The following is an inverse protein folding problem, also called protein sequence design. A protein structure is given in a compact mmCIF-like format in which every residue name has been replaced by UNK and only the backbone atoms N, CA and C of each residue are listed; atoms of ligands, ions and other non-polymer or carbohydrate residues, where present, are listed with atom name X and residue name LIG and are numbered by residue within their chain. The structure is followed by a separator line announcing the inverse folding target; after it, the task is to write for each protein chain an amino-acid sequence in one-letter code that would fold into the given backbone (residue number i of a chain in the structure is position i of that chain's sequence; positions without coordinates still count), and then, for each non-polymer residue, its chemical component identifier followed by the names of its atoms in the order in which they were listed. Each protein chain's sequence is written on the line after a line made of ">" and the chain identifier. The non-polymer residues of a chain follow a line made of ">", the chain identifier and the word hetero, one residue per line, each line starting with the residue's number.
data_IF_207852089500
#
_entry.id   IF_207852089500
#
_cell.length_a   1.000
_cell.length_b   1.000
_cell.length_c   1.000
_cell.angle_alpha   90.00
_cell.angle_beta   90.00
_cell.angle_gamma   90.00
#
_symmetry.space_group_name_H-M   'P 1'
#
loop_
_entity.id
_entity.type
_entity.pdbx_description
1 polymer ?
#
# COMPACT_ATOMS: atom_id res chain seq x y z
N UNK A 1 -21.45 -22.54 41.15
CA UNK A 1 -21.25 -22.67 39.91
C UNK A 1 -21.35 -21.12 39.31
N UNK A 2 -20.06 -20.17 38.96
CA UNK A 2 -20.05 -19.43 38.22
C UNK A 2 -18.93 -19.11 37.28
N UNK A 3 -18.66 -19.11 36.13
CA UNK A 3 -18.03 -19.69 35.31
C UNK A 3 -17.58 -18.25 34.50
N UNK A 4 -16.44 -17.29 34.81
CA UNK A 4 -16.28 -16.22 34.04
C UNK A 4 -16.10 -16.44 33.05
N UNK A 5 -17.21 -15.47 32.24
CA UNK A 5 -16.82 -15.07 30.92
C UNK A 5 -16.40 -13.89 30.38
N UNK A 6 -14.90 -13.81 30.05
CA UNK A 6 -13.80 -13.20 29.19
C UNK A 6 -13.99 -13.25 27.96
N UNK A 7 -14.89 -12.15 28.09
CA UNK A 7 -15.07 -11.68 26.51
C UNK A 7 -13.95 -11.80 25.68
N UNK A 8 -13.39 -12.18 24.64
CA UNK A 8 -12.45 -12.17 23.46
C UNK A 8 -13.00 -10.82 22.84
N UNK A 9 -12.73 -9.68 23.14
CA UNK A 9 -13.09 -8.38 21.65
C UNK A 9 -12.07 -9.03 20.96
N UNK A 10 -12.49 -9.32 19.98
CA UNK A 10 -11.89 -9.75 18.26
C UNK A 10 -11.75 -8.57 17.67
N UNK A 11 -10.09 -8.11 17.83
CA UNK A 11 -10.10 -6.93 17.08
C UNK A 11 -10.61 -7.09 15.38
N UNK A 12 -11.16 -5.49 15.57
CA UNK A 12 -11.55 -5.25 13.74
C UNK A 12 -10.59 -5.71 12.94
N UNK A 13 -10.71 -6.61 11.88
CA UNK A 13 -10.05 -6.88 10.99
C UNK A 13 -9.12 -5.53 10.02
N UNK A 14 -8.31 -4.95 9.98
CA UNK A 14 -7.33 -4.18 9.92
C UNK A 14 -8.02 -4.12 8.02
N UNK A 15 -8.16 -2.54 7.68
CA UNK A 15 -8.87 -2.10 6.49
C UNK A 15 -7.58 -2.22 5.63
N UNK A 16 -8.42 -3.17 4.36
CA UNK A 16 -7.28 -3.67 3.55
C UNK A 16 -7.13 -1.73 2.77
N UNK A 17 -5.87 -1.31 2.14
CA UNK A 17 -5.69 -0.43 1.08
C UNK A 17 -4.11 -1.05 0.23
N UNK A 18 -4.58 -0.53 -0.81
CA UNK A 18 -3.59 -0.40 -2.14
C UNK A 18 -2.59 1.08 -1.59
N UNK A 19 -1.45 0.40 -1.90
CA UNK A 19 -0.22 1.51 -2.06
C UNK A 19 0.73 1.26 -2.92
N UNK A 20 0.88 2.69 -4.01
CA UNK A 20 1.65 2.27 -4.67
C UNK A 20 3.37 2.27 -4.43
N UNK A 21 3.97 2.12 -4.94
CA UNK A 21 5.71 1.57 -5.01
C UNK A 21 6.24 2.43 -4.69
N UNK A 22 6.05 4.18 -4.86
CA UNK A 22 6.64 5.61 -4.36
C UNK A 22 6.05 5.74 -3.12
N UNK A 23 5.03 5.67 -2.67
CA UNK A 23 4.44 5.29 -1.83
C UNK A 23 5.09 4.23 -0.62
N UNK A 24 5.88 3.27 -0.81
CA UNK A 24 5.89 1.77 -0.16
C UNK A 24 7.52 2.72 0.16
N UNK A 25 8.61 3.35 -0.61
CA UNK A 25 9.61 3.76 -0.68
C UNK A 25 9.23 5.20 0.53
N UNK A 26 8.46 6.00 0.22
CA UNK A 26 8.51 7.08 0.90
C UNK A 26 8.28 6.81 2.63
N UNK A 27 7.53 5.73 2.79
CA UNK A 27 7.49 4.78 3.88
C UNK A 27 8.88 4.33 4.83
N UNK A 28 9.29 3.40 3.93
CA UNK A 28 10.76 2.79 4.11
C UNK A 28 12.07 3.37 3.82
N UNK A 29 12.04 3.89 3.34
CA UNK A 29 13.39 4.48 2.59
C UNK A 29 14.00 5.87 2.53
N UNK A 30 12.90 6.32 1.93
CA UNK A 30 12.86 8.02 2.29
C UNK A 30 12.77 8.36 3.47
N UNK A 31 11.54 7.68 4.52
CA UNK A 31 10.83 8.33 5.67
C UNK A 31 10.13 9.70 5.47
N UNK A 32 9.61 9.73 4.24
CA UNK A 32 8.81 11.04 3.89
C UNK A 32 7.88 11.52 5.27
N UNK A 33 8.04 12.57 5.97
CA UNK A 33 7.03 12.93 7.15
C UNK A 33 5.83 12.98 6.64
N UNK A 34 5.37 13.29 5.41
CA UNK A 34 3.99 12.69 5.23
C UNK A 34 3.18 11.90 5.09
N UNK A 35 4.20 10.77 5.27
CA UNK A 35 4.03 9.20 5.84
C UNK A 35 3.95 8.65 7.20
N UNK A 36 4.15 9.50 8.26
CA UNK A 36 4.01 9.54 9.51
C UNK A 36 2.74 8.85 9.63
N UNK A 37 1.87 9.47 9.77
CA UNK A 37 0.09 8.71 9.67
C UNK A 37 0.01 7.47 9.25
N UNK A 38 0.27 7.45 7.86
CA UNK A 38 0.30 6.10 7.43
C UNK A 38 1.20 5.21 7.79
N UNK A 39 2.60 5.21 8.11
CA UNK A 39 3.52 3.99 8.99
C UNK A 39 2.60 3.73 10.24
N UNK A 40 1.98 4.64 11.12
CA UNK A 40 1.44 4.47 12.38
C UNK A 40 0.19 3.25 12.61
N UNK A 41 -0.75 3.43 10.91
CA UNK A 41 -1.79 3.03 10.58
C UNK A 41 -1.29 1.75 10.59
N UNK A 42 -0.40 1.03 9.46
CA UNK A 42 0.21 0.18 9.37
C UNK A 42 0.58 -0.74 10.54
N UNK A 43 1.88 -0.11 11.66
CA UNK A 43 2.26 -0.58 12.32
C UNK A 43 1.07 -0.91 13.62
N UNK A 44 0.11 -0.15 13.64
CA UNK A 44 -0.88 -0.31 14.87
C UNK A 44 -2.33 -1.66 14.05
N UNK A 45 -2.06 -1.98 12.84
CA UNK A 45 -2.86 -2.79 12.34
C UNK A 45 -4.45 -2.36 12.07
N UNK A 46 -4.28 -1.39 11.53
CA UNK A 46 -5.83 -0.47 11.41
C UNK A 46 -5.95 -0.31 10.23
N UNK A 47 -4.29 -0.62 9.37
CA UNK A 47 -4.37 -1.18 7.80
C UNK A 47 -3.52 -1.82 7.76
N UNK A 48 -3.90 -2.94 6.65
CA UNK A 48 -2.81 -3.34 5.79
C UNK A 48 -2.53 -3.29 4.07
N UNK A 49 -1.59 -3.70 4.04
CA UNK A 49 -1.31 -3.26 2.97
C UNK A 49 -2.00 -4.54 1.89
N UNK A 50 -3.18 -4.28 0.77
CA UNK A 50 -3.47 -4.89 -0.30
C UNK A 50 -2.25 -5.18 -1.77
N UNK A 51 -2.12 -5.97 -1.54
CA UNK A 51 -1.05 -6.43 -2.61
C UNK A 51 -0.54 -7.91 -2.82
N UNK A 52 -0.40 -7.67 -4.60
CA UNK A 52 -0.57 -9.02 -5.40
C UNK A 52 1.33 -9.56 -5.55
N UNK A 53 1.67 -10.41 -5.74
CA UNK A 53 3.02 -11.03 -5.95
C UNK A 53 3.92 -10.24 -6.82
N UNK A 54 2.94 -9.99 -7.75
CA UNK A 54 3.80 -8.23 -9.04
C UNK A 54 3.89 -7.06 -9.11
N UNK A 55 2.98 -6.92 -7.62
CA UNK A 55 3.23 -5.61 -7.30
C UNK A 55 4.70 -5.70 -5.97
N UNK A 56 4.85 -6.67 -5.61
CA UNK A 56 6.33 -7.17 -4.65
C UNK A 56 7.27 -7.21 -5.26
N UNK A 57 7.16 -8.56 -6.71
CA UNK A 57 8.26 -8.44 -7.96
C UNK A 57 8.69 -7.56 -8.24
N UNK A 58 8.07 -5.83 -8.55
CA UNK A 58 8.04 -4.32 -9.27
C UNK A 58 8.85 -3.91 -7.74
N UNK A 59 8.66 -3.62 -6.72
CA UNK A 59 9.53 -3.40 -5.38
C UNK A 59 10.80 -3.62 -5.39
N UNK A 60 10.53 -5.13 -5.76
CA UNK A 60 12.13 -5.62 -5.90
C UNK A 60 13.24 -5.47 -6.49
N UNK A 61 12.51 -5.11 -8.07
CA UNK A 61 13.04 -4.72 -9.27
C UNK A 61 13.00 -2.97 -9.19
N UNK A 62 12.53 -2.03 -8.35
CA UNK A 62 12.45 -0.94 -8.47
C UNK A 62 13.79 -0.65 -7.38
N UNK A 63 14.01 -1.62 -6.29
CA UNK A 63 15.31 -1.44 -5.36
C UNK A 63 16.38 -1.72 -5.76
N UNK A 64 16.86 -2.44 -7.33
CA UNK A 64 18.10 -2.69 -8.05
C UNK A 64 18.42 -1.03 -8.86
N UNK A 65 17.48 -0.11 -8.87
CA UNK A 65 18.03 1.09 -9.48
C UNK A 65 18.77 1.83 -9.13
N UNK A 66 19.99 2.18 -9.58
CA UNK A 66 20.95 2.89 -9.47
C UNK A 66 20.91 4.02 -8.83
N UNK A 67 20.11 4.59 -8.88
CA UNK A 67 19.88 5.62 -7.66
C UNK A 67 19.17 5.72 -6.41
N UNK A 68 18.33 4.19 -6.26
CA UNK A 68 17.52 3.81 -5.30
C UNK A 68 18.65 2.78 -4.29
N UNK A 69 19.73 2.25 -4.92
CA UNK A 69 20.75 1.61 -4.25
C UNK A 69 22.18 2.41 -3.60
N UNK A 70 22.12 3.90 -4.05
CA UNK A 70 22.97 5.44 -3.64
C UNK A 70 21.86 5.51 -2.46
N UNK A 71 20.80 5.66 -2.72
CA UNK A 71 19.75 6.34 -1.30
C UNK A 71 20.14 5.53 -0.09
N UNK A 72 19.72 3.52 -0.12
CA UNK A 72 20.07 2.85 0.30
C UNK A 72 21.18 2.80 0.96
N UNK A 73 22.70 2.46 0.00
CA UNK A 73 23.61 3.19 1.11
C UNK A 73 24.18 4.07 1.89
N UNK A 74 23.73 5.50 1.41
CA UNK A 74 23.24 6.55 2.09
C UNK A 74 23.07 6.15 3.96
N UNK A 75 21.57 5.79 3.56
CA UNK A 75 20.74 5.42 4.74
C UNK A 75 21.28 4.17 5.69
N UNK A 76 22.13 3.37 5.09
CA UNK A 76 22.60 1.95 5.81
C UNK A 76 21.45 1.19 6.37
N UNK A 77 20.59 1.66 4.77
CA UNK A 77 19.26 0.23 4.43
C UNK A 77 19.41 -0.86 3.39
N UNK A 78 19.20 -1.84 3.66
CA UNK A 78 19.40 -3.28 2.67
C UNK A 78 18.04 -3.25 1.83
N UNK A 79 18.13 -3.75 0.80
CA UNK A 79 17.26 -3.80 0.36
C UNK A 79 15.65 -4.69 0.85
N UNK A 80 16.38 -5.96 1.25
CA UNK A 80 15.86 -7.31 2.38
C UNK A 80 15.47 -6.71 2.99
N UNK A 81 15.31 -5.08 3.97
CA UNK A 81 14.61 -4.67 4.91
C UNK A 81 13.39 -3.86 4.80
N UNK A 82 13.35 -3.25 3.30
CA UNK A 82 12.31 -2.99 3.22
C UNK A 82 11.09 -3.84 2.77
N UNK A 83 11.61 -4.93 1.29
CA UNK A 83 11.33 -6.17 1.25
C UNK A 83 10.43 -6.65 2.61
N UNK A 84 10.66 -7.34 3.57
CA UNK A 84 10.70 -7.81 4.92
C UNK A 84 9.08 -6.76 5.59
N UNK A 85 9.51 -5.45 5.73
CA UNK A 85 8.25 -4.55 6.05
C UNK A 85 7.55 -4.31 5.19
N UNK A 86 7.21 -4.53 3.76
CA UNK A 86 6.38 -4.79 2.72
C UNK A 86 5.70 -6.22 2.78
N UNK A 87 6.24 -7.34 3.52
CA UNK A 87 6.02 -8.36 3.82
C UNK A 87 4.99 -8.26 4.70
N UNK A 88 5.74 -7.89 5.86
CA UNK A 88 4.95 -7.76 7.33
C UNK A 88 3.64 -7.18 7.35
N UNK A 89 3.18 -6.38 6.45
CA UNK A 89 1.97 -5.28 6.22
C UNK A 89 1.34 -5.47 5.27
N UNK A 90 1.65 -6.51 4.90
CA UNK A 90 1.24 -6.95 3.05
C UNK A 90 0.01 -8.02 3.42
N UNK A 91 -1.34 -7.47 2.99
CA UNK A 91 -2.79 -8.88 2.87
C UNK A 91 -2.39 -8.97 1.28
N UNK A 92 -1.79 -10.24 1.83
CA UNK A 92 -1.74 -10.88 0.04
C UNK A 92 -3.49 -11.13 -0.85
N UNK A 93 -2.95 -10.64 -2.18
CA UNK A 93 -4.42 -10.93 -3.01
C UNK A 93 -3.88 -11.72 -4.38
N UNK A 94 -4.67 -12.15 -4.91
CA UNK A 94 -4.32 -12.83 -6.92
C UNK A 94 -4.39 -11.43 -7.27
N UNK A 95 -3.98 -11.57 -8.36
CA UNK A 95 -4.02 -10.68 -9.43
C UNK A 95 -4.91 -10.35 -9.99
N UNK A 96 -5.89 -8.78 -10.00
CA UNK A 96 -7.74 -8.40 -10.47
C UNK A 96 -7.51 -8.83 -11.74
N UNK A 97 -8.58 -8.84 -12.38
CA UNK A 97 -9.35 -8.68 -13.65
C UNK A 97 -9.09 -6.81 -14.18
N UNK A 98 -8.68 -6.67 -14.72
CA UNK A 98 -8.38 -5.39 -15.79
C UNK A 98 -9.95 -4.45 -15.39
N UNK A 99 -9.51 -3.32 -14.56
CA UNK A 99 -10.52 -2.54 -14.38
C UNK A 99 -11.40 -1.23 -16.36
N UNK A 100 -11.89 -0.96 -15.85
CA UNK A 100 -13.09 -0.32 -17.28
C UNK A 100 -12.47 0.47 -17.46
N UNK A 101 -11.29 1.74 -16.20
CA UNK A 101 -10.57 2.74 -15.97
C UNK A 101 -9.05 2.53 -16.44
N UNK A 102 -8.41 2.91 -17.55
CA UNK A 102 -7.10 2.28 -18.33
C UNK A 102 -6.37 3.57 -18.15
N UNK A 103 -5.29 3.44 -16.92
CA UNK A 103 -4.01 4.54 -17.42
C UNK A 103 -3.44 4.71 -18.36
N UNK A 104 -2.85 5.60 -18.25
CA UNK A 104 -1.70 5.68 -19.67
C UNK A 104 -0.03 5.03 -19.54
N UNK A 105 -0.02 4.56 -18.25
CA UNK A 105 1.61 4.28 -18.14
C UNK A 105 0.61 2.33 -17.68
N UNK A 106 1.22 1.22 -18.26
CA UNK A 106 0.40 -0.06 -18.29
C UNK A 106 1.29 -0.65 -17.06
N UNK A 107 2.13 0.12 -16.53
CA UNK A 107 2.59 -0.53 -15.32
C UNK A 107 2.10 -0.36 -14.66
N UNK A 108 1.42 0.86 -14.17
CA UNK A 108 0.85 1.43 -12.91
C UNK A 108 -0.95 0.92 -13.05
N UNK A 109 -1.11 0.53 -14.13
CA UNK A 109 -2.72 -0.03 -14.20
C UNK A 109 -2.72 -1.47 -13.35
N UNK A 110 -1.82 -2.08 -12.50
CA UNK A 110 -2.40 -3.02 -11.45
C UNK A 110 -2.57 -2.33 -10.17
N UNK A 111 -2.00 -1.49 -9.87
CA UNK A 111 -2.67 -0.62 -8.56
C UNK A 111 -4.06 -0.35 -8.78
N UNK A 112 -4.57 -0.25 -10.14
CA UNK A 112 -5.69 0.11 -9.99
C UNK A 112 -6.57 -0.99 -10.17
N UNK A 113 -6.51 -1.55 -10.79
CA UNK A 113 -7.44 -3.08 -11.13
C UNK A 113 -7.44 -3.61 -9.76
N UNK A 114 -6.64 -3.88 -8.79
CA UNK A 114 -6.77 -4.61 -7.44
C UNK A 114 -7.62 -3.48 -6.94
N UNK A 115 -7.45 -2.07 -6.36
CA UNK A 115 -7.87 -1.31 -5.35
C UNK A 115 -9.61 -1.26 -5.89
N UNK A 116 -9.71 -1.26 -7.50
CA UNK A 116 -11.37 -1.14 -8.16
C UNK A 116 -12.00 -2.68 -7.64
N UNK A 117 -11.21 -3.38 -8.00
CA UNK A 117 -11.91 -5.33 -7.92
C UNK A 117 -12.20 -5.04 -6.06
N UNK A 118 -11.39 -4.55 -5.42
CA UNK A 118 -11.81 -4.88 -3.59
C UNK A 118 -12.28 -3.93 -3.16
N UNK A 119 -12.49 -2.55 -4.01
CA UNK A 119 -13.32 -1.36 -3.53
C UNK A 119 -12.55 -0.50 -2.48
N UNK A 120 -11.06 -0.49 -2.60
CA UNK A 120 -10.71 -0.39 -1.32
C UNK A 120 -9.72 1.31 -1.74
N UNK A 121 -9.40 1.95 -0.67
CA UNK A 121 -8.43 3.04 -1.43
C UNK A 121 -7.35 2.85 -1.72
N UNK A 122 -6.87 3.91 -2.41
CA UNK A 122 -5.63 3.60 -3.31
C UNK A 122 -4.74 5.03 -2.91
N UNK A 123 -3.72 4.57 -2.45
CA UNK A 123 -2.38 5.77 -2.43
C UNK A 123 -1.28 5.85 -3.49
N UNK A 124 -0.93 6.88 -3.96
CA UNK A 124 -0.38 7.35 -4.96
C UNK A 124 0.22 8.84 -5.12
N UNK A 125 0.95 8.75 -5.69
CA UNK A 125 1.99 10.13 -5.92
C UNK A 125 2.40 10.22 -7.18
N UNK A 126 1.75 9.29 -8.11
CA UNK A 126 2.42 9.18 -9.55
C UNK A 126 1.53 10.24 -10.37
N UNK A 127 1.68 10.87 -11.20
CA UNK A 127 0.72 11.83 -11.98
C UNK A 127 -0.10 11.31 -13.41
N UNK A 128 0.70 9.88 -13.15
CA UNK A 128 -0.41 9.29 -14.60
C UNK A 128 -1.73 8.47 -13.17
N UNK A 129 -1.58 8.10 -11.85
CA UNK A 129 -2.58 7.81 -11.01
C UNK A 129 -3.09 9.11 -10.87
N UNK A 130 -2.86 10.21 -10.58
CA UNK A 130 -3.49 11.34 -9.73
C UNK A 130 -4.10 11.87 -11.01
N UNK A 131 -4.15 11.65 -12.65
CA UNK A 131 -4.81 12.35 -13.34
C UNK A 131 -5.68 11.46 -13.21
N UNK A 132 -6.14 10.48 -12.87
CA UNK A 132 -7.14 9.55 -12.76
C UNK A 132 -8.59 9.72 -11.99
N UNK A 133 -8.16 10.55 -10.40
CA UNK A 133 -8.98 10.13 -9.25
C UNK A 133 -10.55 10.79 -9.63
N UNK A 134 -11.21 11.28 -10.90
CA UNK A 134 -12.63 11.16 -11.19
C UNK A 134 -12.77 9.73 -11.77
N UNK A 135 -12.46 9.17 -12.20
CA UNK A 135 -12.52 7.75 -13.18
C UNK A 135 -12.44 6.51 -11.73
N UNK A 136 -11.28 6.62 -11.11
CA UNK A 136 -11.10 6.05 -9.67
C UNK A 136 -12.36 5.89 -9.18
N UNK A 137 -12.89 7.42 -8.40
CA UNK A 137 -13.80 7.79 -7.56
C UNK A 137 -15.09 7.08 -7.92
N UNK A 138 -16.02 7.38 -9.51
CA UNK A 138 -16.45 6.43 -10.67
C UNK A 138 -16.70 5.00 -10.65
N UNK A 139 -15.52 4.55 -9.85
CA UNK A 139 -14.88 3.28 -9.73
C UNK A 139 -15.19 2.48 -8.13
N UNK A 140 -15.90 3.71 -7.41
CA UNK A 140 -15.75 3.20 -5.94
C UNK A 140 -14.31 2.91 -5.12
N UNK A 141 -13.31 3.96 -5.92
CA UNK A 141 -11.99 3.79 -5.30
C UNK A 141 -12.01 5.03 -4.72
N UNK A 142 -11.53 5.38 -3.69
CA UNK A 142 -11.14 6.82 -3.21
C UNK A 142 -9.47 7.03 -3.42
N UNK A 143 -9.28 7.43 -4.01
CA UNK A 143 -7.49 8.36 -4.58
C UNK A 143 -7.23 9.29 -3.39
N UNK A 144 -6.12 8.50 -2.69
CA UNK A 144 -5.56 9.86 -1.75
C UNK A 144 -6.64 10.38 -0.35
N UNK A 145 -7.38 9.52 0.08
CA UNK A 145 -8.48 9.59 1.29
C UNK A 145 -7.33 10.88 2.04
N UNK A 146 -8.23 12.03 2.37
CA UNK A 146 -7.66 13.09 3.55
C UNK A 146 -7.38 12.53 4.77
N UNK A 147 -8.31 11.48 5.09
CA UNK A 147 -8.05 10.51 6.84
C UNK A 147 -7.38 9.65 6.79
N UNK A 148 -6.45 9.43 7.11
CA UNK A 148 -5.94 8.16 7.50
C UNK A 148 -6.24 7.70 8.86
N UNK A 149 -7.34 5.86 8.87
CA UNK A 149 -7.54 6.01 10.14
C UNK A 149 -6.51 5.67 11.41
N UNK A 150 -6.65 5.91 12.75
CA UNK A 150 -6.33 6.22 13.70
C UNK A 150 -7.08 4.94 14.59
N UNK A 151 -6.14 4.21 15.14
CA UNK A 151 -6.98 3.05 16.57
C UNK A 151 -7.41 3.92 17.29
#
# INVERSE_FOLDING_TARGET
>A
MCVTSSEVHARPAAQAWVIDTNIVLDLWLFEDPATVPLRAALQSGVISHLATASMRDELERVLTYPHIVKRMAKSGIQAQDILNRFDDHCMTAEPASKASCTCKDPDDQKFIDLAVAHAVPLLSKDAAILCMKKRLLQSGVVLNPAQIPVN
#
